data_IF_997635665441
#
_entry.id   IF_997635665441
#
_cell.length_a   1.000
_cell.length_b   1.000
_cell.length_c   1.000
_cell.angle_alpha   90.00
_cell.angle_beta   90.00
_cell.angle_gamma   90.00
#
_symmetry.space_group_name_H-M   'P 1'
#
loop_
_entity.id
_entity.type
_entity.pdbx_description
1 polymer ?
#
# COMPACT_ATOMS: atom_id res chain seq x y z
N UNK A 1 -31.59 -19.01 -36.33
CA UNK A 1 -30.61 -18.19 -36.13
C UNK A 1 -29.53 -18.54 -37.09
N UNK A 2 -29.06 -17.71 -38.04
CA UNK A 2 -28.04 -17.86 -38.66
C UNK A 2 -26.58 -17.64 -37.96
N UNK A 3 -26.11 -18.52 -37.56
CA UNK A 3 -24.51 -18.15 -36.88
C UNK A 3 -23.73 -18.54 -37.82
N UNK A 4 -22.45 -18.05 -37.61
CA UNK A 4 -21.03 -18.02 -38.53
C UNK A 4 -20.12 -19.02 -38.02
N UNK A 5 -19.50 -19.89 -38.18
CA UNK A 5 -18.22 -20.44 -37.08
C UNK A 5 -17.43 -19.84 -37.68
N UNK A 6 -16.34 -19.60 -37.38
CA UNK A 6 -15.20 -18.81 -37.36
C UNK A 6 -14.08 -20.07 -36.24
N UNK A 7 -12.71 -20.85 -37.02
CA UNK A 7 -11.95 -21.04 -36.13
C UNK A 7 -11.07 -20.20 -35.88
N UNK A 8 -11.05 -20.18 -34.42
CA UNK A 8 -9.83 -18.91 -33.79
C UNK A 8 -8.70 -19.32 -34.31
N UNK A 9 -8.31 -20.28 -34.54
CA UNK A 9 -6.58 -21.09 -34.67
C UNK A 9 -6.82 -20.66 -35.93
N UNK A 10 -7.55 -21.01 -37.30
CA UNK A 10 -7.04 -20.25 -38.42
C UNK A 10 -6.89 -18.77 -38.74
N UNK A 11 -7.22 -18.10 -37.74
CA UNK A 11 -6.64 -16.43 -37.96
C UNK A 11 -5.17 -15.79 -38.13
N UNK A 12 -5.12 -15.20 -38.82
CA UNK A 12 -3.56 -14.48 -38.40
C UNK A 12 -3.44 -14.37 -36.90
N UNK A 13 -2.08 -13.92 -36.52
CA UNK A 13 -1.30 -13.62 -35.25
C UNK A 13 -2.10 -12.09 -35.23
N UNK A 14 -1.90 -11.38 -36.17
CA UNK A 14 -2.94 -9.91 -36.21
C UNK A 14 -3.85 -10.08 -35.78
N UNK A 15 -4.95 -10.36 -36.14
CA UNK A 15 -6.26 -10.34 -35.89
C UNK A 15 -6.71 -10.94 -34.63
N UNK A 16 -5.72 -12.46 -34.19
CA UNK A 16 -6.04 -12.44 -32.80
C UNK A 16 -5.24 -11.22 -32.11
N UNK A 17 -4.39 -10.90 -31.96
CA UNK A 17 -3.65 -9.71 -30.89
C UNK A 17 -4.99 -8.46 -30.89
N UNK A 18 -5.53 -8.52 -31.73
CA UNK A 18 -6.91 -7.13 -31.85
C UNK A 18 -8.12 -7.82 -31.50
N UNK A 19 -8.28 -9.15 -31.50
CA UNK A 19 -9.16 -10.04 -30.45
C UNK A 19 -9.11 -9.73 -29.30
N UNK A 20 -8.20 -10.23 -28.87
CA UNK A 20 -7.54 -10.12 -27.03
C UNK A 20 -7.95 -9.14 -26.67
N UNK A 21 -6.71 -8.28 -27.33
CA UNK A 21 -7.07 -6.68 -26.53
C UNK A 21 -8.15 -6.38 -26.28
N UNK A 22 -9.39 -6.86 -27.13
CA UNK A 22 -10.48 -6.01 -26.87
C UNK A 22 -11.50 -6.96 -25.47
N UNK A 23 -11.01 -7.86 -24.87
CA UNK A 23 -11.13 -8.83 -23.64
C UNK A 23 -10.81 -8.27 -22.66
N UNK A 24 -10.85 -8.42 -21.35
CA UNK A 24 -10.51 -8.48 -20.08
C UNK A 24 -8.94 -8.89 -19.90
N UNK A 25 -8.10 -7.97 -20.26
CA UNK A 25 -6.61 -9.02 -19.87
C UNK A 25 -6.65 -9.95 -18.49
N UNK A 26 -6.75 -9.70 -17.21
CA UNK A 26 -7.10 -11.18 -17.01
C UNK A 26 -7.42 -11.88 -17.31
N UNK A 27 -9.12 -11.92 -17.58
CA UNK A 27 -9.42 -13.35 -17.86
C UNK A 27 -8.75 -13.92 -19.23
N UNK A 28 -8.39 -13.53 -19.90
CA UNK A 28 -7.13 -13.77 -21.28
C UNK A 28 -6.34 -14.25 -20.77
N UNK A 29 -5.57 -13.83 -19.74
CA UNK A 29 -4.14 -14.64 -19.09
C UNK A 29 -4.24 -15.95 -18.10
N UNK A 30 -5.80 -15.65 -17.86
CA UNK A 30 -5.84 -16.69 -16.27
C UNK A 30 -6.52 -17.61 -17.40
N UNK A 31 -7.19 -17.49 -18.33
CA UNK A 31 -7.69 -18.54 -19.50
C UNK A 31 -6.93 -19.56 -20.01
N UNK A 32 -5.89 -18.44 -21.11
CA UNK A 32 -5.49 -18.56 -22.60
C UNK A 32 -4.25 -19.28 -21.93
N UNK A 33 -3.31 -19.05 -20.88
CA UNK A 33 -2.15 -19.61 -20.25
C UNK A 33 -2.00 -21.05 -19.75
N UNK A 34 -1.39 -22.14 -20.76
CA UNK A 34 -0.93 -23.41 -20.70
C UNK A 34 -2.26 -24.34 -21.67
N UNK A 35 -3.39 -23.42 -22.43
CA UNK A 35 -3.97 -24.30 -22.98
C UNK A 35 -3.51 -24.32 -24.42
N UNK A 36 -3.12 -23.32 -24.98
CA UNK A 36 -2.35 -23.68 -26.74
C UNK A 36 -1.52 -22.44 -26.53
N UNK A 37 -0.44 -23.19 -27.33
CA UNK A 37 1.22 -22.42 -26.98
C UNK A 37 1.02 -21.57 -27.36
N UNK A 38 0.40 -21.19 -28.97
CA UNK A 38 0.26 -19.76 -30.07
C UNK A 38 -0.65 -19.09 -29.09
N UNK A 39 -1.48 -18.90 -28.77
CA UNK A 39 -2.12 -18.13 -28.00
C UNK A 39 -1.75 -17.89 -26.85
N UNK A 40 -0.87 -18.50 -25.93
CA UNK A 40 -0.04 -18.39 -25.09
C UNK A 40 1.11 -17.04 -24.99
N UNK A 41 1.73 -17.46 -26.60
CA UNK A 41 2.84 -16.46 -26.77
C UNK A 41 2.33 -15.23 -27.30
N UNK A 42 1.03 -15.20 -27.76
CA UNK A 42 0.49 -13.99 -27.79
C UNK A 42 -0.09 -13.26 -26.93
N UNK A 43 -0.28 -14.06 -26.02
CA UNK A 43 -1.00 -13.50 -24.21
C UNK A 43 0.00 -12.78 -23.53
N UNK A 44 1.29 -12.92 -24.05
CA UNK A 44 2.79 -12.85 -23.30
C UNK A 44 3.20 -11.51 -24.23
N UNK A 45 2.73 -10.97 -25.01
CA UNK A 45 3.13 -9.82 -25.76
C UNK A 45 3.65 -8.72 -25.07
N UNK A 46 4.37 -7.81 -25.42
CA UNK A 46 4.55 -6.56 -24.95
C UNK A 46 2.95 -5.52 -24.87
N UNK A 47 2.84 -5.70 -25.63
CA UNK A 47 1.26 -4.74 -26.17
C UNK A 47 0.07 -5.23 -25.21
N UNK A 48 0.01 -6.43 -25.13
CA UNK A 48 -0.94 -6.87 -24.14
C UNK A 48 -0.29 -6.83 -22.29
N UNK A 49 0.51 -6.92 -22.17
CA UNK A 49 0.92 -6.95 -20.76
C UNK A 49 1.48 -5.47 -20.18
N UNK A 50 1.41 -4.71 -21.14
CA UNK A 50 2.36 -3.39 -21.00
C UNK A 50 0.59 -2.61 -19.91
N UNK A 51 -0.14 -2.58 -19.97
CA UNK A 51 -1.33 -2.38 -19.41
C UNK A 51 -2.27 -3.86 -18.88
N UNK A 52 -2.38 -3.64 -17.42
CA UNK A 52 -2.97 -4.78 -16.74
C UNK A 52 -3.69 -4.48 -15.51
N UNK A 53 -5.11 -4.92 -16.03
CA UNK A 53 -6.39 -4.29 -14.99
C UNK A 53 -6.77 -5.60 -14.56
N UNK A 54 -6.57 -5.60 -13.17
CA UNK A 54 -6.92 -6.46 -12.30
C UNK A 54 -8.53 -6.44 -11.66
N UNK A 55 -9.14 -5.96 -12.10
CA UNK A 55 -10.48 -5.44 -11.54
C UNK A 55 -11.68 -5.96 -12.66
N UNK A 56 -12.60 -6.78 -11.69
CA UNK A 56 -13.65 -7.22 -12.28
C UNK A 56 -15.24 -6.87 -12.12
N UNK A 57 -15.54 -6.12 -13.95
CA UNK A 57 -16.61 -5.56 -13.89
C UNK A 57 -17.95 -6.53 -13.68
N UNK A 58 -18.81 -6.05 -12.70
CA UNK A 58 -19.87 -6.63 -12.39
C UNK A 58 -21.14 -6.07 -13.32
N UNK A 59 -22.06 -7.15 -13.67
CA UNK A 59 -23.08 -6.87 -14.35
C UNK A 59 -24.09 -5.61 -14.21
N UNK A 60 -23.92 -5.09 -12.85
CA UNK A 60 -24.67 -3.46 -12.37
C UNK A 60 -23.41 -2.52 -13.31
N UNK A 61 -22.17 -2.76 -13.38
CA UNK A 61 -21.37 -1.79 -13.45
C UNK A 61 -20.52 -1.24 -12.34
N UNK A 62 -20.88 -2.02 -11.31
CA UNK A 62 -19.60 -1.75 -10.33
C UNK A 62 -18.30 -2.57 -10.59
N UNK A 63 -17.30 -2.07 -9.90
CA UNK A 63 -16.06 -2.60 -10.04
C UNK A 63 -16.07 -3.50 -8.25
N UNK A 64 -15.71 -4.85 -8.92
CA UNK A 64 -15.77 -5.83 -8.19
C UNK A 64 -14.37 -6.25 -7.90
N UNK A 65 -13.74 -6.96 -6.67
CA UNK A 65 -12.38 -7.81 -6.02
C UNK A 65 -12.86 -8.98 -7.56
N UNK A 66 -11.46 -9.25 -7.76
CA UNK A 66 -11.16 -10.40 -8.26
C UNK A 66 -11.35 -11.70 -6.89
N UNK A 67 -11.81 -12.95 -7.22
CA UNK A 67 -11.82 -14.01 -6.07
C UNK A 67 -10.34 -14.38 -6.08
N UNK A 68 -10.15 -14.34 -4.61
CA UNK A 68 -8.74 -14.43 -3.99
C UNK A 68 -8.38 -15.69 -4.85
N UNK A 69 -8.89 -16.59 -4.69
CA UNK A 69 -8.55 -18.06 -6.10
C UNK A 69 -8.08 -17.91 -7.25
N UNK A 70 -8.36 -16.57 -8.09
CA UNK A 70 -7.95 -16.21 -9.05
C UNK A 70 -6.57 -15.42 -9.09
N UNK A 71 -6.75 -14.16 -8.21
CA UNK A 71 -5.50 -13.81 -7.57
C UNK A 71 -4.54 -14.53 -7.10
N UNK A 72 -4.78 -15.38 -6.52
CA UNK A 72 -3.25 -16.33 -5.68
C UNK A 72 -2.70 -17.19 -7.18
N UNK A 73 -3.54 -17.86 -7.95
CA UNK A 73 -3.18 -18.53 -9.19
C UNK A 73 -2.80 -17.63 -10.13
N UNK A 74 -3.13 -16.23 -10.34
CA UNK A 74 -2.08 -15.27 -11.37
C UNK A 74 -1.18 -14.45 -10.68
N UNK A 75 -1.02 -14.38 -9.37
CA UNK A 75 0.11 -14.31 -8.29
C UNK A 75 1.32 -15.22 -8.64
N UNK A 76 1.06 -16.68 -8.32
CA UNK A 76 2.33 -17.49 -8.52
C UNK A 76 2.50 -18.00 -9.83
N UNK A 77 1.82 -18.42 -10.59
CA UNK A 77 1.74 -18.47 -12.14
C UNK A 77 2.37 -17.90 -13.22
N UNK A 78 1.64 -16.29 -13.44
CA UNK A 78 1.39 -15.45 -14.04
C UNK A 78 2.05 -14.48 -14.01
N UNK A 79 2.08 -13.79 -13.08
CA UNK A 79 2.52 -12.61 -12.44
C UNK A 79 4.19 -12.69 -12.78
N UNK A 80 4.88 -13.49 -12.16
CA UNK A 80 6.50 -13.50 -11.78
C UNK A 80 7.02 -13.62 -13.52
N UNK A 81 5.87 -13.90 -14.54
CA UNK A 81 6.14 -14.31 -15.92
C UNK A 81 6.19 -12.94 -17.08
N UNK A 82 5.62 -12.05 -16.48
CA UNK A 82 5.12 -10.97 -17.51
C UNK A 82 5.53 -9.55 -16.31
N UNK A 83 5.42 -9.74 -15.09
CA UNK A 83 5.90 -8.40 -14.63
C UNK A 83 6.70 -7.33 -14.83
N UNK A 84 7.85 -7.93 -15.90
CA UNK A 84 8.75 -6.66 -16.31
C UNK A 84 8.38 -5.98 -17.23
N UNK A 85 6.90 -6.29 -17.94
CA UNK A 85 6.51 -5.82 -19.12
C UNK A 85 5.34 -5.00 -18.94
N UNK A 86 4.65 -4.97 -17.31
CA UNK A 86 3.39 -4.02 -17.07
C UNK A 86 4.17 -2.46 -16.89
N UNK A 87 4.00 -1.55 -17.61
CA UNK A 87 3.66 -0.13 -17.35
C UNK A 87 2.66 0.50 -16.61
N UNK A 88 1.57 -0.21 -16.85
CA UNK A 88 0.31 0.40 -15.83
C UNK A 88 -0.22 -0.64 -15.43
N UNK A 89 -1.12 -0.21 -14.08
CA UNK A 89 -1.55 -1.37 -13.50
C UNK A 89 -2.68 -0.67 -12.47
N UNK A 90 -4.24 -1.63 -12.83
CA UNK A 90 -5.06 -0.93 -12.37
C UNK A 90 -5.81 -1.62 -10.93
N UNK A 91 -5.83 -1.99 -10.16
CA UNK A 91 -6.47 -2.73 -8.73
C UNK A 91 -7.21 -1.70 -7.85
N UNK A 92 -7.80 -2.91 -7.19
CA UNK A 92 -8.99 -2.43 -6.21
C UNK A 92 -7.56 -2.89 -4.62
N UNK A 93 -7.97 -1.92 -3.51
CA UNK A 93 -7.45 -1.85 -2.85
C UNK A 93 -6.98 -3.15 -1.80
N UNK A 94 -7.79 -4.09 -2.00
CA UNK A 94 -7.78 -5.28 -1.24
C UNK A 94 -6.85 -6.18 -2.04
N UNK A 95 -6.64 -6.30 -3.11
CA UNK A 95 -5.60 -6.52 -4.18
C UNK A 95 -3.87 -5.99 -3.88
N UNK A 96 -3.92 -5.18 -3.38
CA UNK A 96 -2.41 -4.49 -3.12
C UNK A 96 -1.87 -5.09 -2.57
N UNK A 97 -1.80 -5.50 -1.49
CA UNK A 97 -0.73 -6.31 -0.42
C UNK A 97 -0.33 -7.81 -1.34
N UNK A 98 -1.26 -8.40 -2.01
CA UNK A 98 -0.69 -9.54 -2.96
C UNK A 98 -0.44 -9.10 -4.18
N UNK A 99 -0.22 -8.16 -4.83
CA UNK A 99 0.43 -7.72 -6.11
C UNK A 99 1.49 -6.84 -6.13
N UNK A 100 1.42 -5.53 -5.20
CA UNK A 100 2.81 -4.73 -5.16
C UNK A 100 4.20 -5.87 -4.36
N UNK A 101 3.60 -6.53 -3.26
CA UNK A 101 4.41 -7.38 -2.78
C UNK A 101 5.21 -8.24 -3.25
N UNK A 102 4.42 -9.16 -4.50
CA UNK A 102 4.89 -10.23 -5.35
C UNK A 102 5.79 -10.16 -6.48
N UNK A 103 6.10 -8.78 -6.43
CA UNK A 103 6.75 -8.85 -7.71
C UNK A 103 7.55 -7.46 -7.62
N UNK A 104 8.64 -6.90 -8.26
CA UNK A 104 9.24 -5.85 -8.56
C UNK A 104 8.63 -5.91 -10.12
N UNK A 105 8.64 -4.30 -10.34
CA UNK A 105 7.53 -4.27 -11.58
C UNK A 105 8.71 -3.06 -12.46
N UNK A 106 9.91 -3.16 -13.12
CA UNK A 106 11.14 -2.15 -13.69
C UNK A 106 10.38 -1.11 -14.49
N UNK A 107 9.00 -1.27 -15.04
CA UNK A 107 8.44 -0.17 -16.20
C UNK A 107 7.78 0.27 -15.66
N UNK A 108 6.68 -0.08 -14.04
CA UNK A 108 5.43 0.72 -13.55
C UNK A 108 5.63 1.92 -13.79
N UNK A 109 5.00 2.95 -14.49
CA UNK A 109 4.60 4.36 -14.37
C UNK A 109 3.58 5.02 -13.64
N UNK A 110 2.75 3.85 -14.11
CA UNK A 110 0.99 3.95 -13.61
C UNK A 110 0.59 3.89 -12.91
N UNK A 111 -0.31 3.58 -11.59
CA UNK A 111 -1.21 2.50 -11.18
C UNK A 111 -2.46 3.64 -10.43
N UNK A 112 -3.44 2.60 -11.23
CA UNK A 112 -4.75 3.18 -10.42
C UNK A 112 -5.16 2.07 -9.56
N UNK A 113 -5.86 2.80 -8.46
CA UNK A 113 -6.58 1.94 -7.43
C UNK A 113 -7.76 2.67 -6.76
N UNK A 114 -8.92 1.82 -7.02
CA UNK A 114 -10.35 1.87 -7.04
C UNK A 114 -10.45 1.01 -5.50
N UNK A 115 -11.70 1.87 -5.31
CA UNK A 115 -12.42 1.62 -3.85
C UNK A 115 -10.93 1.88 -2.71
N UNK A 116 -10.06 2.40 -2.30
CA UNK A 116 -9.16 2.74 -1.57
C UNK A 116 -9.58 3.42 -0.16
N UNK A 117 -9.57 1.66 0.97
CA UNK A 117 -9.39 2.04 2.23
C UNK A 117 -8.72 3.07 2.50
N UNK A 118 -8.69 3.94 3.94
CA UNK A 118 -8.09 4.66 4.65
C UNK A 118 -6.87 4.44 4.82
N UNK A 119 -7.04 3.09 5.57
CA UNK A 119 -5.86 1.84 5.95
C UNK A 119 -5.00 1.57 5.04
N UNK A 120 -5.39 0.71 4.04
CA UNK A 120 -4.51 0.58 2.67
C UNK A 120 -3.97 1.75 2.50
N UNK A 121 -4.44 3.17 2.33
CA UNK A 121 -3.89 4.20 1.30
C UNK A 121 -2.61 4.73 2.63
N UNK A 122 -3.01 4.95 3.48
CA UNK A 122 -2.05 4.92 5.01
C UNK A 122 -0.51 4.28 5.12
N UNK A 123 -0.71 3.20 5.30
CA UNK A 123 0.41 1.82 5.53
C UNK A 123 1.49 1.88 4.29
N UNK A 124 -0.01 1.92 2.84
CA UNK A 124 1.36 1.87 1.59
C UNK A 124 2.01 3.12 0.92
N UNK A 125 0.77 4.07 0.41
CA UNK A 125 1.03 4.94 -0.13
C UNK A 125 1.65 6.52 0.32
N UNK A 126 1.01 6.34 1.89
CA UNK A 126 1.16 7.85 3.05
C UNK A 126 2.51 7.70 3.64
N UNK A 127 2.92 6.15 3.38
CA UNK A 127 4.78 5.84 3.76
C UNK A 127 4.89 5.44 5.22
N UNK A 128 3.99 4.97 6.04
CA UNK A 128 4.33 4.41 7.61
C UNK A 128 3.64 3.99 7.86
N UNK A 129 3.55 3.18 9.31
CA UNK A 129 2.97 2.11 9.97
C UNK A 129 2.27 3.82 10.97
N UNK A 130 2.59 4.56 11.31
CA UNK A 130 2.20 5.48 11.94
C UNK A 130 0.85 6.10 11.88
N UNK A 131 -0.27 5.09 11.13
CA UNK A 131 -1.80 4.84 11.05
C UNK A 131 -1.98 6.72 10.43
N UNK A 132 -2.68 7.46 11.18
CA UNK A 132 -4.20 8.27 10.13
C UNK A 132 -3.32 9.52 10.23
N UNK A 133 -3.74 10.24 9.30
CA UNK A 133 -3.35 11.78 9.69
C UNK A 133 -3.41 12.57 11.23
N UNK A 134 -2.40 13.19 11.53
CA UNK A 134 -2.16 13.70 12.52
C UNK A 134 -2.99 14.49 13.41
N UNK A 135 -3.55 13.81 14.59
CA UNK A 135 -4.70 14.56 15.19
C UNK A 135 -5.28 16.20 14.94
N UNK A 136 -3.59 16.79 15.16
CA UNK A 136 -3.42 18.31 15.29
C UNK A 136 -4.16 19.20 14.54
N UNK A 137 -3.43 18.23 12.63
CA UNK A 137 -4.03 19.18 11.24
C UNK A 137 -4.42 18.13 10.69
N UNK A 138 -4.72 16.78 10.55
CA UNK A 138 -5.32 16.17 9.73
C UNK A 138 -4.41 16.32 8.34
N UNK A 139 -3.26 16.04 8.77
CA UNK A 139 -1.86 15.74 7.77
C UNK A 139 -1.11 15.02 8.01
N UNK A 140 0.11 14.54 6.82
CA UNK A 140 1.17 13.30 7.30
C UNK A 140 2.34 14.13 7.47
N UNK A 141 3.05 13.71 7.86
CA UNK A 141 4.45 14.01 8.22
C UNK A 141 5.80 13.16 8.00
N UNK A 142 6.48 13.67 7.17
CA UNK A 142 7.75 12.74 6.57
C UNK A 142 8.65 12.70 7.52
N UNK A 143 8.77 11.21 7.19
CA UNK A 143 10.29 10.40 8.34
C UNK A 143 11.29 11.26 8.82
N UNK A 144 11.51 12.49 7.69
CA UNK A 144 12.88 13.56 7.71
C UNK A 144 12.40 14.21 9.06
N UNK A 145 11.34 14.38 9.77
CA UNK A 145 10.75 15.75 9.73
C UNK A 145 10.67 15.29 11.22
N UNK A 146 11.24 15.75 13.03
CA UNK A 146 11.06 15.81 13.71
C UNK A 146 9.68 16.10 14.66
N UNK A 147 8.82 14.85 14.70
CA UNK A 147 7.79 14.91 14.84
C UNK A 147 7.41 14.16 15.65
N UNK A 148 6.84 14.41 16.77
CA UNK A 148 6.13 13.13 17.92
C UNK A 148 4.38 13.07 18.17
N UNK A 149 4.01 11.85 18.00
CA UNK A 149 2.36 11.61 18.97
C UNK A 149 3.06 11.73 20.57
N UNK A 150 1.94 12.32 21.38
CA UNK A 150 2.03 12.02 22.97
C UNK A 150 0.78 11.35 23.16
N UNK A 151 0.84 10.28 24.10
CA UNK A 151 -0.22 9.94 24.84
C UNK A 151 -1.42 10.41 25.47
N UNK A 152 -2.21 10.58 25.34
CA UNK A 152 -3.87 10.89 25.14
C UNK A 152 -3.88 12.08 26.75
N UNK A 153 -3.08 11.91 27.86
CA UNK A 153 -3.07 12.50 28.84
C UNK A 153 -2.04 13.76 28.86
N UNK A 154 -1.03 13.77 28.16
CA UNK A 154 0.07 14.41 27.87
C UNK A 154 -0.52 15.51 26.37
N UNK A 155 -0.84 14.49 25.42
CA UNK A 155 -1.50 15.50 24.50
C UNK A 155 -2.82 16.78 24.89
N UNK A 156 -3.53 16.33 25.72
CA UNK A 156 -3.87 17.70 26.35
C UNK A 156 -4.94 18.03 25.40
N UNK A 157 -5.95 16.95 24.93
CA UNK A 157 -7.18 17.51 23.87
C UNK A 157 -6.14 18.31 23.02
N UNK A 158 -5.40 18.30 22.57
CA UNK A 158 -4.33 19.27 21.29
C UNK A 158 -4.09 20.58 22.06
N UNK A 159 -4.08 20.52 23.00
CA UNK A 159 -3.22 21.52 23.80
C UNK A 159 -1.51 22.29 23.33
N UNK A 160 -1.33 20.98 23.22
CA UNK A 160 0.47 21.17 22.90
C UNK A 160 0.00 20.86 21.55
N UNK A 161 -0.44 20.88 20.43
CA UNK A 161 -0.45 20.76 18.98
C UNK A 161 0.28 22.22 18.78
N UNK A 162 1.33 21.85 17.46
CA UNK A 162 2.29 22.49 17.23
C UNK A 162 3.58 23.15 18.42
N UNK A 163 3.21 22.71 19.19
CA UNK A 163 4.41 23.33 20.20
C UNK A 163 5.82 22.47 20.02
N UNK A 164 6.53 22.65 20.64
CA UNK A 164 8.13 22.06 20.51
C UNK A 164 8.59 21.34 21.95
N UNK A 165 8.92 20.19 21.89
CA UNK A 165 8.87 19.45 23.27
C UNK A 165 10.62 19.67 23.25
N UNK A 166 11.26 19.25 23.81
CA UNK A 166 12.78 19.27 24.60
C UNK A 166 12.65 17.65 24.78
N UNK A 167 13.04 16.04 24.53
CA UNK A 167 13.23 14.80 24.31
C UNK A 167 14.44 14.48 24.81
N UNK A 168 15.15 13.85 25.75
CA UNK A 168 16.13 13.50 26.49
C UNK A 168 16.29 11.71 26.70
N UNK A 169 17.21 11.33 26.00
CA UNK A 169 17.74 9.99 25.93
C UNK A 169 18.83 9.71 25.21
N UNK A 170 19.60 8.23 25.60
CA UNK A 170 20.77 8.25 24.56
C UNK A 170 22.08 9.04 25.76
N UNK A 171 21.71 9.72 26.22
CA UNK A 171 22.60 10.63 26.39
C UNK A 171 22.79 11.72 25.74
N UNK A 172 21.91 12.27 24.94
CA UNK A 172 21.23 13.16 23.80
C UNK A 172 20.04 14.02 23.74
N UNK A 173 20.37 14.98 23.57
CA UNK A 173 19.43 16.04 23.18
C UNK A 173 18.64 16.67 22.34
N UNK A 174 17.08 16.31 21.83
CA UNK A 174 16.57 17.14 20.56
C UNK A 174 15.67 17.44 20.74
N UNK A 175 14.70 18.58 19.92
CA UNK A 175 13.55 18.72 19.70
C UNK A 175 12.53 18.24 18.91
N UNK A 176 11.39 18.32 18.99
CA UNK A 176 10.24 17.39 18.12
C UNK A 176 9.01 18.47 18.11
N UNK A 177 8.37 18.26 16.69
CA UNK A 177 6.78 19.27 17.30
C UNK A 177 5.68 18.11 17.75
N UNK A 178 5.05 18.56 18.47
CA UNK A 178 4.14 17.63 18.57
C UNK A 178 2.90 17.73 17.43
N UNK A 179 2.32 16.79 17.21
CA UNK A 179 1.66 16.61 15.96
C UNK A 179 0.31 15.86 16.07
N UNK A 180 0.61 15.00 16.95
CA UNK A 180 -0.41 13.96 17.26
C UNK A 180 -0.94 13.39 18.26
N UNK A 181 -1.81 12.79 18.60
CA UNK A 181 -2.08 11.83 20.17
C UNK A 181 -1.93 10.05 19.93
N UNK A 182 -1.35 9.80 20.67
CA UNK A 182 -1.02 8.71 20.92
C UNK A 182 -2.52 8.08 21.60
N UNK A 183 -3.32 7.34 21.33
CA UNK A 183 -4.67 7.08 21.76
C UNK A 183 -4.48 6.21 23.18
N UNK A 184 -4.87 6.64 23.79
CA UNK A 184 -4.70 5.67 25.34
C UNK A 184 -5.59 5.40 25.81
N UNK A 185 -6.93 5.26 25.24
CA UNK A 185 -8.35 5.30 25.55
C UNK A 185 -9.06 4.65 24.62
N UNK A 186 -8.92 3.99 23.13
CA UNK A 186 -9.27 3.57 21.93
C UNK A 186 -8.48 2.49 21.54
N UNK A 187 -8.59 0.92 20.83
CA UNK A 187 -7.86 0.95 20.31
C UNK A 187 -8.55 -0.77 20.04
N UNK A 188 -8.40 -2.10 20.11
CA UNK A 188 -8.71 -3.53 19.41
C UNK A 188 -9.59 -3.06 18.72
N UNK A 189 -9.60 -2.59 17.44
CA UNK A 189 -10.58 -2.28 16.42
C UNK A 189 -10.44 -1.98 15.47
N UNK A 190 -11.09 -2.20 14.04
CA UNK A 190 -10.95 -2.06 13.04
C UNK A 190 -9.93 -0.71 12.43
N UNK A 191 -10.62 0.54 12.71
CA UNK A 191 -10.13 1.79 12.93
C UNK A 191 -8.69 2.08 13.35
N UNK A 192 -8.46 1.11 14.37
CA UNK A 192 -7.28 1.11 14.81
C UNK A 192 -6.12 -0.07 14.27
N UNK A 193 -6.55 -1.13 13.56
CA UNK A 193 -5.83 -2.21 13.08
C UNK A 193 -6.12 -2.80 13.53
N UNK A 194 -6.64 -3.12 14.84
CA UNK A 194 -6.50 -4.41 15.95
C UNK A 194 -5.33 -4.35 16.77
N UNK A 195 -4.78 -3.30 17.01
CA UNK A 195 -3.66 -2.56 17.98
C UNK A 195 -3.89 -2.35 19.27
N UNK A 196 -3.65 -2.52 20.17
CA UNK A 196 -4.16 -2.30 21.46
C UNK A 196 -3.91 -0.84 21.33
N UNK A 197 -4.71 -0.22 22.90
CA UNK A 197 -4.76 1.33 23.35
C UNK A 197 -2.42 1.89 23.52
N UNK A 198 -2.65 2.58 23.23
CA UNK A 198 -1.53 3.36 23.46
C UNK A 198 -1.42 3.16 24.95
N UNK A 199 -0.21 2.83 25.40
CA UNK A 199 0.57 3.41 27.09
C UNK A 199 0.71 5.04 27.65
N UNK A 200 0.10 5.26 28.42
CA UNK A 200 -0.19 6.80 29.08
C UNK A 200 0.95 7.36 29.01
N UNK A 201 1.73 6.93 28.90
CA UNK A 201 3.37 7.17 29.27
C UNK A 201 4.21 7.21 28.06
N UNK A 202 3.91 7.54 26.75
CA UNK A 202 4.63 7.35 25.58
C UNK A 202 4.81 8.49 25.00
N UNK A 203 5.93 9.00 24.40
CA UNK A 203 6.08 10.05 23.39
C UNK A 203 6.66 9.30 22.02
N UNK A 204 5.76 9.22 21.19
CA UNK A 204 5.85 8.26 19.59
C UNK A 204 6.96 9.14 18.75
N UNK A 205 7.58 8.69 18.54
CA UNK A 205 8.82 9.33 17.82
C UNK A 205 9.38 9.34 16.40
N UNK A 206 8.78 10.13 15.70
CA UNK A 206 9.30 9.70 14.14
C UNK A 206 10.87 9.15 13.79
N UNK A 207 10.90 8.72 12.81
CA UNK A 207 12.90 8.04 12.94
C UNK A 207 13.51 9.24 13.03
N UNK A 208 13.50 10.29 12.75
CA UNK A 208 14.22 11.65 12.92
C UNK A 208 14.75 11.98 14.23
N UNK A 209 13.66 11.70 14.90
CA UNK A 209 13.89 11.44 16.44
C UNK A 209 14.63 11.21 17.07
N UNK A 210 14.62 9.82 16.12
CA UNK A 210 15.26 8.61 17.44
C UNK A 210 17.04 8.60 16.26
N UNK A 211 16.82 9.26 15.26
CA UNK A 211 18.25 9.44 14.60
C UNK A 211 18.76 10.31 15.34
N UNK A 212 18.53 11.79 15.57
CA UNK A 212 19.00 12.98 16.52
C UNK A 212 18.91 12.71 17.94
N UNK A 213 18.73 11.51 18.60
CA UNK A 213 19.37 10.87 19.68
C UNK A 213 20.03 9.60 19.36
N UNK A 214 20.50 9.99 18.12
CA UNK A 214 21.97 8.58 17.89
C UNK A 214 21.21 7.42 18.51
N UNK A 215 20.10 6.48 18.10
CA UNK A 215 19.92 5.59 18.02
C UNK A 215 18.96 5.30 16.24
N UNK A 216 19.60 4.00 16.14
CA UNK A 216 19.40 3.63 14.48
C UNK A 216 18.77 1.90 14.61
N UNK A 217 18.27 1.93 13.58
CA UNK A 217 17.47 0.80 13.59
C UNK A 217 17.90 -0.57 14.33
N UNK A 218 19.32 -0.95 13.91
CA UNK A 218 20.12 -1.78 14.51
C UNK A 218 20.62 -1.86 15.92
N UNK A 219 20.47 -1.06 16.37
CA UNK A 219 20.40 -0.59 18.22
C UNK A 219 19.19 -1.36 18.73
N UNK A 220 20.24 -1.96 20.01
CA UNK A 220 19.24 -2.83 20.58
C UNK A 220 17.96 -2.17 21.65
N UNK A 221 17.82 -0.93 21.44
CA UNK A 221 17.25 0.20 21.83
C UNK A 221 16.31 0.34 21.11
N UNK A 222 16.26 0.35 19.76
CA UNK A 222 15.41 0.71 18.97
C UNK A 222 14.08 -0.19 18.86
N UNK A 223 12.72 0.53 19.06
CA UNK A 223 12.00 0.61 19.61
C UNK A 223 10.89 0.64 20.39
N UNK A 224 11.77 0.93 22.16
CA UNK A 224 11.34 1.08 22.97
C UNK A 224 12.38 1.61 24.17
N UNK A 225 12.52 3.39 24.27
CA UNK A 225 14.15 3.60 24.99
C UNK A 225 13.00 4.78 25.95
N UNK A 226 13.58 4.51 27.04
CA UNK A 226 13.38 5.27 28.25
C UNK A 226 14.25 6.81 27.96
N UNK A 227 13.50 7.78 28.18
CA UNK A 227 13.50 9.55 27.63
C UNK A 227 13.08 10.18 29.30
N UNK A 228 13.48 11.23 29.02
CA UNK A 228 12.79 12.55 29.74
C UNK A 228 12.70 13.66 28.31
N UNK A 229 11.26 14.07 28.79
CA UNK A 229 10.91 15.19 28.23
C UNK A 229 10.27 16.41 28.72
N UNK A 230 10.51 17.37 28.26
CA UNK A 230 9.46 18.55 28.96
C UNK A 230 8.91 19.58 27.62
N UNK A 231 8.03 20.10 28.15
CA UNK A 231 7.95 21.98 27.48
C UNK A 231 8.92 22.59 27.03
N UNK A 232 9.05 22.92 25.48
CA UNK A 232 9.96 24.40 25.31
C UNK A 232 9.67 25.20 25.65
N UNK A 233 10.33 26.13 26.68
CA UNK A 233 9.49 27.48 26.83
C UNK A 233 10.19 28.69 26.02
#
# INVERSE_FOLDING_TARGET
>A
MDYSTVQLLDLPDEILIEILNKLNNIDVLCTVLGVNKRLERLARDTIFTDFLDLTTKSSLGGICSMSNIILDRFCSSILPQIHHNIKSLVLESSSIEHILIACVYPKLHKLTLYSIKPEIFIKYLAGGDGGGAGACYGRFYSDKQRVVALSTGWYNKGLRCGKRITIRGNGRTTTAQVVDECDSVHGCDAEHAGQPPCRNNIVDGSPAVWKALGVFKNDPRYGEMKISWSNLY
#
